data_IF_981528626109
#
_entry.id   IF_981528626109
#
_cell.length_a   1.000
_cell.length_b   1.000
_cell.length_c   1.000
_cell.angle_alpha   90.00
_cell.angle_beta   90.00
_cell.angle_gamma   90.00
#
_symmetry.space_group_name_H-M   'P 1'
#
loop_
_entity.id
_entity.type
_entity.pdbx_description
1 polymer ?
#
# COMPACT_ATOMS: atom_id res chain seq x y z
N UNK A 1 11.07 0.39 26.21
CA UNK A 1 9.29 0.11 25.68
C UNK A 1 9.63 0.96 23.91
N UNK A 2 9.77 1.99 23.93
CA UNK A 2 9.93 2.40 22.23
C UNK A 2 10.14 1.86 21.52
N UNK A 3 11.55 1.71 21.83
CA UNK A 3 12.68 1.33 20.54
C UNK A 3 12.48 -0.43 20.45
N UNK A 4 11.70 -1.32 21.28
CA UNK A 4 11.54 -2.60 21.43
C UNK A 4 10.34 -2.73 20.32
N UNK A 5 9.06 -1.60 20.75
CA UNK A 5 7.94 -1.95 19.40
C UNK A 5 8.56 -1.15 18.16
N UNK A 6 9.33 -0.18 17.63
CA UNK A 6 9.88 0.21 16.27
C UNK A 6 11.10 -1.41 15.89
N UNK A 7 12.09 -2.40 16.69
CA UNK A 7 12.24 -3.30 16.57
C UNK A 7 11.62 -4.24 15.60
N UNK A 8 10.26 -4.43 16.47
CA UNK A 8 9.28 -5.41 16.08
C UNK A 8 8.37 -5.21 15.15
N UNK A 9 8.46 -3.64 15.18
CA UNK A 9 7.77 -3.00 13.54
C UNK A 9 8.61 -3.18 12.34
N UNK A 10 10.10 -3.46 12.76
CA UNK A 10 11.51 -3.67 11.39
C UNK A 10 11.79 -2.25 11.28
N UNK A 11 11.29 -1.20 12.03
CA UNK A 11 11.96 0.35 11.52
C UNK A 11 13.38 0.05 12.37
N UNK A 12 13.32 -0.41 13.10
CA UNK A 12 14.84 -0.59 14.03
C UNK A 12 15.73 -2.00 13.76
N UNK A 13 16.31 -1.88 13.32
CA UNK A 13 17.54 -2.73 13.31
C UNK A 13 18.87 -3.32 14.33
N UNK A 14 19.08 -4.42 14.95
CA UNK A 14 20.00 -4.55 15.89
C UNK A 14 21.54 -5.20 15.53
N UNK A 15 22.16 -4.02 15.36
CA UNK A 15 23.27 -5.09 15.06
C UNK A 15 24.09 -6.27 15.76
N UNK A 16 25.23 -7.18 15.17
CA UNK A 16 25.46 -8.06 15.93
C UNK A 16 26.45 -7.11 17.25
N UNK A 17 26.76 -6.05 17.04
CA UNK A 17 27.22 -5.35 18.37
C UNK A 17 26.12 -5.03 19.57
N UNK A 18 24.56 -5.44 19.02
CA UNK A 18 24.00 -4.96 20.31
C UNK A 18 23.38 -3.70 19.75
N UNK A 19 23.82 -2.94 18.75
CA UNK A 19 23.91 -1.21 18.61
C UNK A 19 22.51 -1.36 17.58
N UNK A 20 21.48 -0.40 18.14
CA UNK A 20 20.42 -0.36 17.68
C UNK A 20 20.55 0.72 16.83
N UNK A 21 19.82 0.51 15.54
CA UNK A 21 19.99 1.26 14.28
C UNK A 21 18.83 1.70 13.58
N UNK A 22 18.61 2.57 12.96
CA UNK A 22 17.20 2.64 12.50
C UNK A 22 17.37 1.93 10.77
N UNK A 23 16.60 1.20 10.29
CA UNK A 23 16.84 0.81 9.21
C UNK A 23 16.63 1.47 8.14
N UNK A 24 17.50 1.48 7.38
CA UNK A 24 17.92 2.07 6.11
C UNK A 24 16.89 1.78 5.02
N UNK A 25 16.15 3.14 4.32
CA UNK A 25 14.81 2.67 3.48
C UNK A 25 15.85 2.95 2.28
N UNK A 26 16.16 1.50 1.75
CA UNK A 26 16.79 1.44 0.22
C UNK A 26 15.65 0.82 -0.65
N UNK A 27 16.12 1.15 -1.73
CA UNK A 27 15.79 0.49 -3.33
C UNK A 27 15.11 -0.93 -3.26
N UNK A 28 16.21 -1.50 -2.61
CA UNK A 28 15.96 -3.52 -2.66
C UNK A 28 14.57 -3.35 -1.37
N UNK A 29 14.65 -2.74 0.14
CA UNK A 29 13.72 -3.07 0.70
C UNK A 29 12.76 -2.68 0.72
N UNK A 30 12.37 -1.75 -0.31
CA UNK A 30 11.18 -0.79 -0.53
C UNK A 30 10.72 -2.12 -1.77
N UNK A 31 11.15 -3.06 -2.71
CA UNK A 31 11.08 -3.93 -3.32
C UNK A 31 10.12 -4.83 -2.93
N UNK A 32 10.96 -5.80 -1.71
CA UNK A 32 10.53 -6.67 -1.10
C UNK A 32 9.48 -6.26 -0.48
N UNK A 33 9.44 -5.52 0.67
CA UNK A 33 8.45 -5.07 0.95
C UNK A 33 6.84 -5.06 -0.21
N UNK A 34 7.24 -4.64 -1.01
CA UNK A 34 5.83 -4.20 -1.71
C UNK A 34 5.93 -5.93 -2.93
N UNK A 35 6.71 -6.34 -3.17
CA UNK A 35 7.00 -7.85 -3.09
C UNK A 35 5.76 -8.83 -2.33
N UNK A 36 6.54 -8.70 -0.81
CA UNK A 36 5.69 -9.46 -0.03
C UNK A 36 4.31 -8.83 0.69
N UNK A 37 3.69 -8.02 -0.07
CA UNK A 37 2.80 -7.17 -0.02
C UNK A 37 1.53 -7.72 -1.14
N UNK A 38 2.49 -7.34 -2.02
CA UNK A 38 1.51 -8.38 -3.63
C UNK A 38 1.34 -9.65 -3.44
N UNK A 39 2.20 -10.81 -2.46
CA UNK A 39 2.12 -11.64 -2.67
C UNK A 39 0.52 -11.78 -1.79
N UNK A 40 0.52 -11.18 -0.43
CA UNK A 40 -0.61 -11.39 0.34
C UNK A 40 -1.79 -10.65 -0.11
N UNK A 41 -2.05 -9.72 -1.48
CA UNK A 41 -3.10 -9.36 -1.99
C UNK A 41 -3.60 -10.52 -2.69
N UNK A 42 -2.54 -10.69 -3.64
CA UNK A 42 -2.59 -11.51 -4.76
C UNK A 42 -3.53 -12.90 -4.01
N UNK A 43 -3.31 -13.79 -2.92
CA UNK A 43 -3.68 -14.53 -2.06
C UNK A 43 -5.12 -14.21 -1.53
N UNK A 44 -5.08 -12.91 -0.88
CA UNK A 44 -6.63 -12.88 -0.60
C UNK A 44 -7.65 -12.46 -1.80
N UNK A 45 -7.07 -12.18 -3.41
CA UNK A 45 -8.02 -11.93 -4.06
C UNK A 45 -8.06 -13.65 -4.70
N UNK A 46 -7.11 -15.07 -4.65
CA UNK A 46 -7.23 -15.96 -4.90
C UNK A 46 -8.33 -16.83 -4.33
N UNK A 47 -8.60 -16.22 -2.77
CA UNK A 47 -9.55 -16.69 -1.52
C UNK A 47 -10.96 -16.13 -2.15
N UNK A 48 -11.42 -15.13 -2.43
CA UNK A 48 -12.36 -14.10 -2.80
C UNK A 48 -13.40 -14.87 -3.87
N UNK A 49 -12.32 -14.64 -5.12
CA UNK A 49 -12.69 -15.19 -6.12
C UNK A 49 -13.76 -16.58 -6.08
N UNK A 50 -13.17 -17.45 -5.32
CA UNK A 50 -13.98 -18.36 -4.95
C UNK A 50 -14.94 -18.71 -4.09
N UNK A 51 -15.02 -17.38 -3.19
CA UNK A 51 -16.61 -17.11 -2.45
C UNK A 51 -17.90 -16.88 -3.39
N UNK A 52 -18.29 -17.76 -2.74
CA UNK A 52 -20.09 -17.19 -3.24
C UNK A 52 -20.48 -16.22 -2.84
N UNK A 53 -20.73 -15.38 -1.79
CA UNK A 53 -20.80 -13.71 -1.23
C UNK A 53 -19.54 -13.11 -0.81
N UNK A 54 -19.36 -11.97 -1.30
CA UNK A 54 -18.41 -10.63 -1.37
C UNK A 54 -19.19 -9.51 -0.74
N UNK A 55 -18.72 -8.89 0.75
CA UNK A 55 -19.19 -7.70 0.66
C UNK A 55 -18.52 -6.89 0.28
N UNK A 56 -18.55 -6.23 -0.54
CA UNK A 56 -17.98 -4.95 -1.26
C UNK A 56 -17.72 -3.53 -0.56
N UNK A 57 -18.71 -3.53 0.22
CA UNK A 57 -18.97 -2.08 1.21
C UNK A 57 -17.45 -1.23 1.78
N UNK A 58 -17.38 -2.07 2.61
CA UNK A 58 -15.69 -1.93 2.97
C UNK A 58 -14.80 -1.14 1.35
N UNK A 59 -14.56 -1.62 0.21
CA UNK A 59 -14.04 -1.43 -1.14
C UNK A 59 -14.64 -0.20 -1.87
N UNK A 60 -15.74 -0.13 -1.31
CA UNK A 60 -16.50 1.25 -2.09
C UNK A 60 -16.43 2.04 -0.97
N UNK A 61 -16.35 2.36 0.02
CA UNK A 61 -16.15 3.28 0.97
C UNK A 61 -14.63 3.85 1.06
N UNK A 62 -13.78 3.00 0.75
CA UNK A 62 -12.25 3.28 -0.19
C UNK A 62 -12.09 3.87 -1.39
N UNK A 63 -13.03 3.68 -2.12
CA UNK A 63 -13.17 4.13 -3.32
C UNK A 63 -13.93 5.49 -3.46
N UNK A 64 -14.54 5.85 -2.42
CA UNK A 64 -15.44 7.14 -2.15
C UNK A 64 -14.37 8.32 -1.56
N UNK A 65 -13.81 8.03 -1.02
CA UNK A 65 -12.14 8.47 0.27
C UNK A 65 -11.20 8.85 -1.33
N UNK A 66 -11.29 8.29 -2.49
CA UNK A 66 -10.13 8.41 -3.16
C UNK A 66 -10.82 9.02 -4.81
N UNK A 67 -12.17 9.28 -4.50
CA UNK A 67 -12.80 10.23 -5.28
C UNK A 67 -12.84 11.34 -4.74
N UNK A 68 -13.13 11.75 -3.55
CA UNK A 68 -12.80 13.05 -2.74
C UNK A 68 -11.73 13.32 -3.47
N UNK A 69 -10.39 12.65 -2.91
CA UNK A 69 -8.84 13.15 -3.70
C UNK A 69 -8.87 13.64 -4.47
N UNK A 70 -9.82 13.86 -5.42
CA UNK A 70 -9.46 14.19 -6.75
C UNK A 70 -10.24 15.85 -6.97
N UNK A 71 -10.39 16.07 -6.31
CA UNK A 71 -10.91 17.32 -6.14
C UNK A 71 -10.60 18.12 -5.16
N UNK A 72 -9.32 17.44 -4.26
CA UNK A 72 -8.39 18.49 -3.18
C UNK A 72 -7.05 18.70 -3.97
N UNK A 73 -6.26 19.45 -2.70
CA UNK A 73 -5.00 19.16 -3.65
C UNK A 73 -4.23 20.00 -2.51
N UNK A 74 -2.62 19.23 -2.83
CA UNK A 74 -1.66 19.43 -1.55
C UNK A 74 -1.84 18.62 -0.35
N UNK A 75 -1.49 19.25 1.30
CA UNK A 75 -2.18 18.12 2.30
C UNK A 75 -2.82 17.24 2.16
N UNK A 76 -4.31 17.96 1.80
CA UNK A 76 -5.73 17.75 1.61
C UNK A 76 -5.80 15.90 1.04
N UNK A 77 -5.38 16.33 -0.17
CA UNK A 77 -5.24 15.75 -1.33
C UNK A 77 -4.57 14.29 -0.52
N UNK A 78 -3.21 14.56 -0.28
CA UNK A 78 -2.47 13.72 -0.17
C UNK A 78 -3.14 12.74 1.12
N UNK A 79 -3.44 13.34 1.80
CA UNK A 79 -4.15 13.08 3.15
C UNK A 79 -5.10 11.67 2.83
N UNK A 80 -6.21 12.16 2.27
CA UNK A 80 -6.98 11.39 1.48
C UNK A 80 -6.69 10.35 0.54
N UNK A 81 -5.85 10.47 -0.02
CA UNK A 81 -5.05 8.79 -1.19
C UNK A 81 -4.51 8.04 0.09
N UNK A 82 -3.60 8.63 1.10
CA UNK A 82 -3.32 7.65 2.03
C UNK A 82 -4.27 7.07 2.52
N UNK A 83 -5.41 7.49 3.00
CA UNK A 83 -6.07 6.83 3.58
C UNK A 83 -7.21 6.57 2.73
N UNK A 84 -7.59 6.58 1.72
CA UNK A 84 -8.39 5.52 1.04
C UNK A 84 -7.70 4.65 0.25
N UNK A 85 -5.84 4.92 -0.06
CA UNK A 85 -5.27 3.55 0.03
C UNK A 85 -5.23 2.10 0.39
N UNK A 86 -5.35 3.07 1.61
CA UNK A 86 -4.73 2.09 2.99
C UNK A 86 -6.17 1.14 3.13
N UNK A 87 -7.47 1.99 3.45
CA UNK A 87 -8.03 1.29 2.99
C UNK A 87 -8.43 0.20 2.69
N UNK A 88 -8.69 0.70 1.12
CA UNK A 88 -8.81 -0.50 0.13
C UNK A 88 -8.63 -2.01 0.24
N UNK A 89 -6.96 -1.50 0.12
CA UNK A 89 -6.00 -3.04 0.50
C UNK A 89 -6.40 -3.27 1.79
N UNK A 90 -6.67 -2.83 2.49
CA UNK A 90 -7.28 -3.68 4.26
C UNK A 90 -8.19 -4.55 3.80
N UNK A 91 -9.40 -3.92 3.15
CA UNK A 91 -10.64 -4.25 3.13
C UNK A 91 -10.35 -5.78 1.98
N UNK A 92 -9.62 -5.51 1.31
CA UNK A 92 -9.61 -6.69 -0.14
C UNK A 92 -8.64 -7.92 0.73
N UNK A 93 -7.55 -7.40 2.01
CA UNK A 93 -7.00 -8.73 2.50
C UNK A 93 -7.93 -9.43 3.87
N UNK A 94 -8.67 -8.22 4.44
CA UNK A 94 -9.52 -8.93 5.43
C UNK A 94 -10.93 -9.60 4.55
N UNK A 95 -11.03 -9.54 3.37
CA UNK A 95 -12.77 -9.93 2.37
C UNK A 95 -11.92 -11.58 2.24
N UNK A 96 -10.63 -11.52 2.73
CA UNK A 96 -10.50 -13.03 2.03
C UNK A 96 -10.56 -13.98 3.78
N UNK A 97 -11.36 -13.31 4.58
CA UNK A 97 -11.60 -14.09 6.01
C UNK A 97 -10.17 -14.94 6.59
N UNK A 98 -9.20 -15.16 5.81
CA UNK A 98 -8.14 -15.78 5.67
C UNK A 98 -7.20 -15.28 7.55
N UNK A 99 -8.05 -15.70 8.52
CA UNK A 99 -7.19 -15.33 9.66
C UNK A 99 -5.54 -15.62 9.81
N UNK A 100 -4.56 -16.09 9.61
CA UNK A 100 -3.23 -16.21 9.07
C UNK A 100 -2.48 -14.71 8.10
N UNK A 101 -3.14 -14.75 7.08
CA UNK A 101 -3.05 -13.95 6.00
C UNK A 101 -3.06 -12.50 6.61
N UNK A 102 -4.46 -12.18 6.89
CA UNK A 102 -4.65 -11.16 7.80
C UNK A 102 -3.61 -10.56 8.99
N UNK A 103 -3.23 -11.49 9.75
CA UNK A 103 -2.06 -11.32 10.25
C UNK A 103 -0.65 -10.76 10.07
N UNK A 104 -0.50 -11.50 9.30
CA UNK A 104 0.61 -11.12 8.04
C UNK A 104 0.67 -9.58 7.89
N UNK A 105 -0.88 -9.23 6.87
CA UNK A 105 -0.67 -7.92 6.57
C UNK A 105 -0.91 -6.69 7.57
N UNK A 106 -1.40 -7.09 8.83
CA UNK A 106 -0.83 -5.96 9.91
C UNK A 106 0.74 -5.92 10.52
N UNK A 107 1.45 -6.77 10.58
CA UNK A 107 2.83 -6.89 10.60
C UNK A 107 3.45 -5.49 9.52
N UNK A 108 3.00 -5.70 8.09
CA UNK A 108 3.27 -4.71 7.62
C UNK A 108 2.76 -3.13 7.78
N UNK A 109 1.42 -3.01 9.01
CA UNK A 109 1.01 -1.49 8.78
C UNK A 109 2.02 -0.45 8.84
N UNK A 110 3.19 -0.21 9.99
CA UNK A 110 3.71 0.31 9.90
C UNK A 110 4.67 1.22 8.93
N UNK A 111 5.16 0.28 8.13
CA UNK A 111 6.45 0.04 6.77
C UNK A 111 5.17 0.53 5.85
N UNK A 112 3.84 0.35 5.86
CA UNK A 112 3.08 0.67 4.62
C UNK A 112 2.76 1.85 4.71
N UNK A 113 2.37 2.64 5.92
CA UNK A 113 2.25 3.80 5.95
C UNK A 113 3.21 4.85 5.81
N UNK A 114 4.29 4.32 5.92
CA UNK A 114 5.20 5.36 5.88
C UNK A 114 5.68 5.28 4.20
N UNK A 115 5.38 4.21 3.42
CA UNK A 115 5.32 4.07 1.89
C UNK A 115 4.14 4.70 1.31
N UNK A 116 3.42 4.38 1.80
CA UNK A 116 2.08 5.33 1.56
C UNK A 116 1.93 6.78 1.34
N UNK A 117 2.76 7.19 2.49
CA UNK A 117 3.23 8.54 2.72
C UNK A 117 3.93 9.57 1.64
N UNK A 118 5.05 8.63 0.70
CA UNK A 118 5.71 8.89 -0.03
C UNK A 118 5.35 8.80 -1.83
N UNK A 119 4.24 7.37 -1.52
CA UNK A 119 3.78 7.39 -2.89
C UNK A 119 2.47 8.37 -3.00
N UNK A 120 1.11 8.70 -2.16
CA UNK A 120 0.54 9.55 -2.70
C UNK A 120 1.29 11.35 -2.39
N UNK A 121 2.53 11.54 -1.80
CA UNK A 121 2.89 13.04 -1.85
C UNK A 121 3.23 13.09 -3.28
N UNK A 122 3.40 12.48 -4.13
CA UNK A 122 3.50 12.92 -5.76
C UNK A 122 2.51 13.41 -6.33
N UNK A 123 2.67 14.23 -6.89
CA UNK A 123 1.40 15.27 -7.86
C UNK A 123 1.04 14.53 -8.62
N UNK A 124 -0.16 15.54 -9.29
CA UNK A 124 -1.14 14.47 -10.62
C UNK A 124 -0.02 14.23 -11.34
N UNK A 125 1.08 15.33 -11.87
CA UNK A 125 1.95 14.95 -13.26
C UNK A 125 2.89 13.68 -12.92
N UNK A 126 3.24 13.21 -11.93
CA UNK A 126 4.32 12.29 -12.16
C UNK A 126 3.51 10.63 -11.30
N UNK A 127 2.35 10.85 -10.78
CA UNK A 127 1.45 9.81 -10.58
C UNK A 127 1.34 8.92 -12.02
N UNK A 128 2.03 7.61 -12.27
CA UNK A 128 1.36 6.74 -13.69
C UNK A 128 -0.41 6.57 -13.94
N UNK A 129 -0.92 6.43 -12.45
CA UNK A 129 -2.25 6.08 -12.71
C UNK A 129 -2.51 6.99 -11.29
N UNK A 130 -4.23 7.47 -12.09
CA UNK A 130 -4.45 7.80 -10.97
C UNK A 130 -5.34 7.23 -9.71
N UNK A 131 -5.37 7.21 -8.57
CA UNK A 131 -5.26 6.40 -7.35
C UNK A 131 -6.84 5.52 -6.87
N UNK A 132 -7.63 6.60 -7.54
CA UNK A 132 -8.97 6.11 -7.90
C UNK A 132 -9.38 5.42 -9.19
N UNK A 133 -9.31 5.75 -10.40
CA UNK A 133 -9.14 4.88 -11.32
C UNK A 133 -8.39 3.18 -11.50
N UNK A 134 -7.49 3.45 -10.79
CA UNK A 134 -6.62 2.21 -10.90
C UNK A 134 -7.19 1.25 -9.58
N UNK A 135 -7.55 1.45 -8.64
CA UNK A 135 -8.22 0.98 -7.28
C UNK A 135 -9.81 0.86 -8.00
N UNK A 136 -10.79 1.54 -8.99
CA UNK A 136 -11.97 1.37 -9.74
C UNK A 136 -12.03 0.10 -10.55
N UNK A 137 -10.82 -0.35 -11.20
CA UNK A 137 -10.45 -1.25 -11.75
C UNK A 137 -10.18 -2.61 -11.07
N UNK A 138 -9.71 -2.70 -10.13
CA UNK A 138 -9.57 -3.44 -9.46
C UNK A 138 -10.78 -4.15 -8.88
N UNK A 139 -11.91 -3.21 -8.29
CA UNK A 139 -12.94 -3.64 -7.77
C UNK A 139 -13.63 -3.88 -8.69
N UNK A 140 -13.41 -3.58 -10.11
CA UNK A 140 -14.87 -4.47 -11.26
C UNK A 140 -14.53 -5.43 -11.44
N UNK A 141 -12.93 -5.78 -11.78
CA UNK A 141 -12.54 -7.13 -12.16
C UNK A 141 -12.66 -8.22 -10.94
N UNK A 142 -13.07 -7.68 -9.84
CA UNK A 142 -13.01 -8.71 -8.42
C UNK A 142 -14.62 -8.74 -8.46
N UNK A 143 -15.63 -7.48 -9.03
CA UNK A 143 -16.83 -8.06 -9.26
C UNK A 143 -17.21 -8.90 -10.33
N UNK A 144 -16.73 -8.97 -11.60
CA UNK A 144 -16.94 -9.42 -12.48
C UNK A 144 -16.31 -10.98 -12.47
N UNK A 145 -15.47 -11.35 -11.25
CA UNK A 145 -14.64 -12.89 -10.98
C UNK A 145 -13.45 -12.96 -11.91
N UNK A 146 -13.01 -11.53 -12.47
CA UNK A 146 -11.71 -12.02 -13.38
C UNK A 146 -10.33 -12.72 -13.35
N UNK A 147 -10.38 -13.85 -13.45
CA UNK A 147 -8.81 -14.59 -13.58
C UNK A 147 -7.91 -13.81 -13.34
N UNK A 148 -7.87 -12.64 -14.07
CA UNK A 148 -6.78 -11.52 -14.64
C UNK A 148 -6.57 -10.73 -13.61
N UNK A 149 -7.09 -10.81 -12.44
CA UNK A 149 -7.12 -9.78 -11.51
C UNK A 149 -6.26 -10.21 -10.31
N UNK A 150 -5.35 -11.36 -10.60
CA UNK A 150 -4.62 -12.13 -9.54
C UNK A 150 -2.86 -11.45 -10.13
N UNK A 151 -2.77 -11.64 -11.20
CA UNK A 151 -1.60 -10.64 -12.21
C UNK A 151 -1.99 -9.70 -12.00
N UNK A 152 -2.85 -8.95 -12.35
CA UNK A 152 -2.98 -7.60 -12.30
C UNK A 152 -2.64 -6.89 -10.97
N UNK A 153 -3.14 -7.58 -9.78
CA UNK A 153 -2.68 -7.05 -8.61
C UNK A 153 -1.68 -7.30 -7.81
N UNK A 154 -0.74 -8.23 -8.27
CA UNK A 154 0.88 -8.34 -8.40
C UNK A 154 1.63 -7.05 -9.21
N UNK A 155 1.09 -6.58 -10.53
CA UNK A 155 1.42 -5.64 -11.13
C UNK A 155 0.99 -4.16 -10.51
N UNK A 156 0.19 -4.05 -9.79
CA UNK A 156 -0.45 -2.75 -8.88
C UNK A 156 0.60 -2.77 -8.22
N UNK A 157 0.45 -3.72 -7.17
CA UNK A 157 1.36 -3.62 -5.49
C UNK A 157 2.55 -3.42 -6.38
N UNK A 158 3.41 -4.72 -6.42
CA UNK A 158 4.60 -4.58 -6.85
C UNK A 158 5.33 -3.51 -7.80
N UNK A 159 4.74 -3.76 -9.18
CA UNK A 159 5.65 -2.75 -10.22
C UNK A 159 5.11 -1.10 -9.81
N UNK A 160 3.98 -0.45 -9.82
CA UNK A 160 3.46 0.97 -9.82
C UNK A 160 3.95 1.51 -8.67
N UNK A 161 3.76 0.50 -7.24
CA UNK A 161 3.81 0.87 -5.95
C UNK A 161 5.38 1.09 -5.97
N UNK A 162 6.23 0.45 -6.42
CA UNK A 162 7.59 0.40 -5.80
C UNK A 162 7.87 1.30 -6.88
N UNK A 163 7.49 1.74 -8.03
CA UNK A 163 8.07 3.04 -8.63
C UNK A 163 7.76 4.36 -8.04
N UNK A 164 5.97 4.53 -7.63
CA UNK A 164 6.25 5.36 -7.16
C UNK A 164 6.76 6.28 -6.18
N UNK A 165 6.95 5.04 -5.24
CA UNK A 165 7.51 5.57 -3.64
C UNK A 165 8.91 5.78 -3.85
N UNK A 166 9.77 5.04 -5.00
CA UNK A 166 10.71 5.36 -5.26
C UNK A 166 11.19 7.15 -5.40
N UNK A 167 10.51 7.48 -6.53
CA UNK A 167 9.75 8.80 -7.32
C UNK A 167 9.65 9.93 -6.07
N UNK A 168 8.66 9.28 -5.39
CA UNK A 168 7.87 10.09 -4.31
C UNK A 168 9.46 10.36 -3.08
N UNK A 169 9.99 9.56 -2.70
CA UNK A 169 11.40 9.45 -1.80
C UNK A 169 12.10 10.21 -2.55
N UNK A 170 12.82 10.76 -4.10
CA UNK A 170 13.90 11.44 -5.10
C UNK A 170 13.20 12.60 -4.70
N UNK A 171 11.63 13.07 -4.80
CA UNK A 171 11.32 14.30 -4.92
C UNK A 171 11.96 14.90 -2.90
N UNK A 172 11.10 14.05 -2.59
CA UNK A 172 11.34 14.71 -0.89
C UNK A 172 12.90 15.16 -0.58
N UNK A 173 13.86 14.19 -1.17
CA UNK A 173 15.10 14.28 -0.84
C UNK A 173 15.75 15.83 -1.51
N UNK A 174 14.93 16.43 -2.61
CA UNK A 174 15.28 16.84 -3.44
C UNK A 174 15.01 18.80 -3.25
N UNK A 175 13.54 18.28 -2.50
CA UNK A 175 12.84 19.70 -1.71
C UNK A 175 14.23 20.00 -0.74
N UNK A 176 14.77 18.59 0.43
CA UNK A 176 15.45 19.20 1.76
C UNK A 176 16.77 19.35 1.74
N UNK A 177 17.22 19.51 0.47
CA UNK A 177 18.34 19.76 -0.37
C UNK A 177 18.32 21.75 -0.54
N UNK A 178 17.60 22.22 -0.76
CA UNK A 178 16.77 23.87 -1.15
C UNK A 178 16.23 24.53 0.18
N UNK A 179 15.94 24.41 0.70
CA UNK A 179 15.77 24.33 1.83
C UNK A 179 16.76 24.77 2.96
#
# INVERSE_FOLDING_TARGET
>A
KALQVLENEGLIVVGANGRKTVQGINQRFISDFYETRALLEAKAVEIILKREYVDYSGLMRALNILNQARSETGDAQTALRIQGNNLFHTELVYQSGNRALIQCWRTLNPLREVFSYYNASLSANHVRHDFYTSHQEILKMLVARDPKLHEYILFHTSGASTEDTLKGIALKKAQRKQD
#
